data_IF_720383477714
#
_entry.id   IF_720383477714
#
_cell.length_a   1.000
_cell.length_b   1.000
_cell.length_c   1.000
_cell.angle_alpha   90.00
_cell.angle_beta   90.00
_cell.angle_gamma   90.00
#
_symmetry.space_group_name_H-M   'P 1'
#
loop_
_entity.id
_entity.type
_entity.pdbx_description
1 polymer ?
#
# COMPACT_ATOMS: atom_id res chain seq x y z
N UNK A 1 21.02 6.66 42.23
CA UNK A 1 19.92 6.22 41.16
C UNK A 1 19.54 5.04 41.80
N UNK A 2 18.37 4.59 42.24
CA UNK A 2 17.97 3.60 42.66
C UNK A 2 17.54 2.38 41.69
N UNK A 3 17.79 1.08 41.19
CA UNK A 3 16.86 0.46 39.95
C UNK A 3 15.59 0.86 39.97
N UNK A 4 14.68 1.33 40.61
CA UNK A 4 13.39 1.67 40.52
C UNK A 4 13.69 2.39 39.32
N UNK A 5 14.36 3.59 39.22
CA UNK A 5 14.71 4.75 38.22
C UNK A 5 15.09 4.21 37.13
N UNK A 6 15.82 3.64 36.92
CA UNK A 6 16.67 2.91 36.02
C UNK A 6 15.98 2.29 35.11
N UNK A 7 14.90 1.27 35.49
CA UNK A 7 13.43 0.30 35.27
C UNK A 7 12.55 1.60 34.50
N UNK A 8 12.41 2.65 35.54
CA UNK A 8 10.86 3.92 35.18
C UNK A 8 11.16 4.75 33.59
N UNK A 9 12.78 4.85 33.22
CA UNK A 9 13.28 5.67 32.36
C UNK A 9 12.99 4.81 30.75
N UNK A 10 13.42 3.65 31.08
CA UNK A 10 13.65 2.77 29.72
C UNK A 10 12.43 2.03 29.27
N UNK A 11 11.27 2.19 30.44
CA UNK A 11 9.56 1.14 29.94
C UNK A 11 9.09 2.44 28.82
N UNK A 12 9.33 3.74 29.17
CA UNK A 12 8.81 4.85 29.16
C UNK A 12 9.04 5.07 27.47
N UNK A 13 10.19 4.98 27.35
CA UNK A 13 10.99 5.35 26.15
C UNK A 13 10.67 3.95 25.07
N UNK A 14 10.63 2.71 25.72
CA UNK A 14 10.10 1.81 25.07
C UNK A 14 8.41 1.94 24.30
N UNK A 15 7.87 2.26 25.09
CA UNK A 15 6.21 2.29 24.66
C UNK A 15 5.83 3.23 23.82
N UNK A 16 7.12 4.65 24.23
CA UNK A 16 7.01 5.85 23.29
C UNK A 16 7.06 5.24 22.01
N UNK A 17 8.34 4.96 21.49
CA UNK A 17 8.98 4.65 20.49
C UNK A 17 7.71 3.72 19.87
N UNK A 18 7.29 2.61 20.34
CA UNK A 18 6.30 1.76 19.96
C UNK A 18 5.21 2.47 19.34
N UNK A 19 4.71 2.94 19.94
CA UNK A 19 3.48 4.28 19.67
C UNK A 19 4.10 4.99 18.45
N UNK A 20 4.83 5.59 18.66
CA UNK A 20 5.21 6.33 17.26
C UNK A 20 5.49 5.55 16.04
N UNK A 21 5.83 4.28 16.13
CA UNK A 21 6.10 3.29 15.45
C UNK A 21 4.58 2.60 14.37
N UNK A 22 3.43 2.61 15.63
CA UNK A 22 2.09 1.81 15.29
C UNK A 22 1.67 3.43 14.64
N UNK A 23 1.83 4.21 14.99
CA UNK A 23 1.02 5.45 14.25
C UNK A 23 1.49 5.58 13.11
N UNK A 24 2.88 5.54 12.81
CA UNK A 24 3.48 5.67 11.50
C UNK A 24 2.63 4.71 10.38
N UNK A 25 2.57 3.48 10.95
CA UNK A 25 2.03 2.22 10.47
C UNK A 25 0.89 2.17 10.00
N UNK A 26 0.05 2.83 10.71
CA UNK A 26 -1.82 3.39 10.85
C UNK A 26 -1.57 4.54 10.08
N UNK A 27 -0.75 5.13 9.64
CA UNK A 27 -0.87 6.13 8.50
C UNK A 27 -0.36 5.59 7.18
N UNK A 28 0.49 4.99 6.77
CA UNK A 28 1.10 3.87 5.65
C UNK A 28 -0.34 3.63 5.26
N UNK A 29 -1.09 2.30 6.24
CA UNK A 29 -2.25 1.76 5.81
C UNK A 29 -3.52 2.58 5.14
N UNK A 30 -3.62 3.73 5.74
CA UNK A 30 -4.52 4.59 5.28
C UNK A 30 -4.16 5.60 4.04
N UNK A 31 -2.90 5.99 3.44
CA UNK A 31 -2.21 6.57 2.59
C UNK A 31 -2.88 5.40 1.48
N UNK A 32 -2.04 3.86 2.21
CA UNK A 32 -2.55 2.71 0.73
C UNK A 32 -3.81 2.67 0.64
N UNK A 33 -4.19 2.56 1.48
CA UNK A 33 -5.96 2.99 1.24
C UNK A 33 -6.71 4.08 0.13
N UNK A 34 -6.47 4.98 0.50
CA UNK A 34 -6.80 6.27 -0.18
C UNK A 34 -5.97 5.94 -2.09
N UNK A 35 -4.82 5.87 -1.92
CA UNK A 35 -4.22 5.07 -3.43
C UNK A 35 -4.77 4.36 -4.36
N UNK A 36 -5.26 2.98 -3.09
CA UNK A 36 -6.12 2.14 -4.18
C UNK A 36 -7.52 2.42 -4.20
N UNK A 37 -8.19 3.45 -3.51
CA UNK A 37 -9.43 3.91 -3.79
C UNK A 37 -9.09 4.72 -5.36
N UNK A 38 -8.36 6.15 -5.39
CA UNK A 38 -7.53 6.51 -6.35
C UNK A 38 -7.75 5.79 -7.93
N UNK A 39 -7.06 4.54 -7.18
CA UNK A 39 -6.66 3.99 -8.57
C UNK A 39 -8.36 2.73 -8.95
N UNK A 40 -8.68 2.63 -8.04
CA UNK A 40 -10.15 2.12 -8.24
C UNK A 40 -11.06 2.88 -9.08
N UNK A 41 -10.93 4.33 -8.69
CA UNK A 41 -11.81 5.62 -9.32
C UNK A 41 -11.76 5.69 -10.89
N UNK A 42 -10.22 5.30 -11.12
CA UNK A 42 -9.56 6.06 -12.46
C UNK A 42 -9.93 4.53 -13.24
N UNK A 43 -9.61 3.91 -12.78
CA UNK A 43 -10.17 2.27 -13.96
C UNK A 43 -11.78 2.85 -14.25
N UNK A 44 -12.78 2.65 -12.88
CA UNK A 44 -14.38 3.20 -13.26
C UNK A 44 -14.45 4.00 -14.22
N UNK A 45 -14.29 5.38 -14.71
CA UNK A 45 -13.83 6.27 -15.44
C UNK A 45 -13.06 6.40 -16.55
N UNK A 46 -12.37 5.28 -16.73
CA UNK A 46 -11.23 5.35 -18.19
C UNK A 46 -10.17 6.18 -18.41
N UNK A 47 -9.95 6.98 -17.19
CA UNK A 47 -8.94 8.08 -16.52
C UNK A 47 -7.66 7.20 -16.37
N UNK A 48 -6.72 7.04 -17.58
CA UNK A 48 -5.29 6.59 -17.70
C UNK A 48 -4.52 7.73 -16.32
N UNK A 49 -3.92 6.86 -15.67
CA UNK A 49 -1.99 7.75 -16.03
C UNK A 49 -1.21 8.27 -16.77
N UNK A 50 -0.97 9.23 -16.54
CA UNK A 50 0.15 9.89 -17.75
C UNK A 50 1.36 9.30 -18.28
N UNK A 51 1.51 7.97 -16.94
CA UNK A 51 2.65 7.17 -17.27
C UNK A 51 2.27 6.27 -18.22
N UNK A 52 1.13 5.98 -18.59
CA UNK A 52 0.37 5.02 -19.18
C UNK A 52 0.59 4.79 -20.96
N UNK A 53 1.11 6.67 -20.95
CA UNK A 53 0.75 7.01 -22.33
C UNK A 53 2.36 6.98 -23.20
N UNK A 54 2.64 6.18 -22.16
CA UNK A 54 4.64 6.14 -22.78
C UNK A 54 4.84 4.50 -23.19
N UNK A 55 3.71 3.65 -23.15
CA UNK A 55 4.05 2.26 -23.49
C UNK A 55 3.66 2.59 -25.28
N UNK A 56 5.46 2.36 -25.68
CA UNK A 56 4.77 2.43 -27.37
C UNK A 56 4.52 0.95 -27.28
N UNK A 57 3.62 0.85 -27.96
CA UNK A 57 3.24 -0.69 -28.49
C UNK A 57 4.32 -0.43 -30.42
N UNK A 58 5.06 -1.04 -30.04
CA UNK A 58 6.40 -0.82 -31.42
C UNK A 58 5.23 -1.39 -32.37
N UNK A 59 4.56 -0.26 -33.20
CA UNK A 59 4.12 -0.76 -34.56
C UNK A 59 4.81 -1.07 -35.55
N UNK A 60 4.20 -2.24 -35.79
CA UNK A 60 4.92 -3.42 -36.55
C UNK A 60 4.60 -2.53 -38.26
N UNK A 61 3.84 -1.79 -38.61
CA UNK A 61 3.77 -0.99 -39.93
C UNK A 61 3.72 0.34 -40.14
N UNK A 62 4.48 1.11 -40.60
CA UNK A 62 3.78 2.60 -41.06
C UNK A 62 2.86 2.66 -41.77
N UNK A 63 1.64 2.96 -40.81
CA UNK A 63 0.57 3.38 -41.80
C UNK A 63 0.05 4.69 -42.65
N UNK A 64 1.43 5.75 -42.29
CA UNK A 64 1.91 6.13 -43.65
C UNK A 64 2.02 5.88 -44.98
N UNK A 65 2.34 4.43 -44.99
CA UNK A 65 2.53 4.17 -46.30
C UNK A 65 1.33 3.21 -46.92
N UNK A 66 0.33 3.37 -46.61
CA UNK A 66 -1.27 2.95 -46.72
C UNK A 66 -1.91 3.83 -47.54
N UNK A 67 -1.54 3.69 -49.23
CA UNK A 67 -2.31 4.72 -49.47
C UNK A 67 -3.81 4.39 -49.78
N UNK A 68 -4.59 3.69 -49.12
CA UNK A 68 -6.01 3.41 -49.06
C UNK A 68 -6.42 3.90 -47.78
N UNK A 69 -6.92 5.41 -47.56
CA UNK A 69 -7.70 5.80 -46.66
C UNK A 69 -8.42 5.21 -45.71
N UNK A 70 -9.35 4.36 -46.19
CA UNK A 70 -10.30 3.21 -45.68
C UNK A 70 -9.59 2.95 -44.72
N UNK A 71 -8.64 1.81 -45.34
CA UNK A 71 -7.87 0.83 -44.61
C UNK A 71 -6.98 0.89 -43.53
N UNK A 72 -6.45 2.41 -44.05
CA UNK A 72 -5.30 3.14 -42.94
C UNK A 72 -6.57 3.48 -42.03
N UNK A 73 -7.11 4.07 -41.82
CA UNK A 73 -8.49 5.03 -40.98
C UNK A 73 -8.69 3.18 -39.80
N UNK A 74 -9.49 2.61 -40.58
CA UNK A 74 -9.10 0.87 -39.60
C UNK A 74 -8.29 0.62 -39.02
N UNK A 75 -7.25 0.60 -39.55
CA UNK A 75 -6.18 -0.18 -39.02
C UNK A 75 -6.11 0.69 -37.69
N UNK A 76 -5.59 1.59 -38.26
CA UNK A 76 -5.65 2.92 -36.74
C UNK A 76 -6.89 2.76 -35.92
N UNK A 77 -8.35 2.54 -36.53
CA UNK A 77 -9.33 2.63 -35.20
C UNK A 77 -8.72 0.86 -34.33
N UNK A 78 -8.49 -0.31 -34.92
CA UNK A 78 -7.94 -1.11 -34.49
C UNK A 78 -6.72 -0.93 -33.14
N UNK A 79 -5.64 -0.80 -34.16
CA UNK A 79 -4.98 -0.22 -32.68
C UNK A 79 -5.26 0.83 -31.68
N UNK A 80 -5.80 1.69 -31.43
CA UNK A 80 -6.63 2.33 -30.52
C UNK A 80 -7.55 1.14 -30.03
N UNK A 81 -8.36 0.66 -30.39
CA UNK A 81 -8.92 -0.09 -29.44
C UNK A 81 -7.91 -1.11 -28.44
N UNK A 82 -7.06 -1.96 -29.62
CA UNK A 82 -5.97 -2.73 -28.39
C UNK A 82 -5.40 -1.74 -27.92
N UNK A 83 -4.68 -0.62 -27.71
CA UNK A 83 -4.06 -0.09 -26.93
C UNK A 83 -5.15 0.22 -25.40
N UNK A 84 -6.04 0.83 -25.64
CA UNK A 84 -6.84 1.14 -24.69
C UNK A 84 -7.61 -0.50 -24.15
N UNK A 85 -7.57 -1.16 -24.14
CA UNK A 85 -7.36 -2.46 -23.59
C UNK A 85 -6.49 -3.11 -22.81
N UNK A 86 -5.09 -3.08 -23.76
CA UNK A 86 -4.13 -3.07 -23.18
C UNK A 86 -3.50 -2.26 -21.68
N UNK A 87 -4.04 -1.24 -21.91
CA UNK A 87 -4.15 -0.18 -20.84
C UNK A 87 -4.54 -0.25 -19.73
N UNK A 88 -6.10 -0.49 -20.06
CA UNK A 88 -7.27 -1.09 -18.94
C UNK A 88 -6.51 -2.25 -18.25
N UNK A 89 -6.05 -3.12 -19.18
CA UNK A 89 -5.36 -4.68 -17.97
C UNK A 89 -4.33 -4.19 -17.30
N UNK A 90 -3.50 -3.61 -17.93
CA UNK A 90 -2.52 -2.86 -16.89
C UNK A 90 -2.74 -1.98 -15.58
N UNK A 91 -4.05 -1.25 -15.88
CA UNK A 91 -4.30 -0.46 -14.51
C UNK A 91 -5.09 -1.73 -13.73
N UNK A 92 -5.70 -2.69 -14.12
CA UNK A 92 -6.01 -3.91 -13.27
C UNK A 92 -5.25 -4.61 -12.61
N UNK A 93 -3.65 -4.95 -13.22
CA UNK A 93 -2.77 -5.22 -12.42
C UNK A 93 -2.23 -4.53 -11.45
N UNK A 94 -2.13 -3.38 -11.65
CA UNK A 94 -1.62 -2.02 -11.07
C UNK A 94 -2.69 -2.23 -9.24
N UNK A 95 -3.74 -2.54 -9.48
CA UNK A 95 -4.97 -2.20 -8.58
C UNK A 95 -4.92 -3.79 -7.43
N UNK A 96 -4.76 -4.87 -8.59
CA UNK A 96 -4.18 -6.07 -7.83
C UNK A 96 -3.09 -6.08 -7.17
N UNK A 97 -1.81 -5.70 -7.24
CA UNK A 97 -0.84 -5.54 -6.95
C UNK A 97 -0.78 -4.42 -5.40
N UNK A 98 -1.91 -3.27 -5.46
CA UNK A 98 -1.88 -2.74 -4.81
C UNK A 98 -2.90 -3.34 -3.96
N UNK A 99 -3.64 -3.81 -3.80
CA UNK A 99 -4.50 -4.51 -3.05
C UNK A 99 -3.28 -5.89 -1.95
N UNK A 100 -2.49 -5.98 -2.73
CA UNK A 100 -1.98 -7.32 -2.40
C UNK A 100 -1.19 -6.60 -1.00
N UNK A 101 -0.02 -5.28 -1.25
CA UNK A 101 0.37 -5.01 -0.53
C UNK A 101 -0.42 -3.55 0.45
N UNK A 102 -1.89 -3.32 0.08
CA UNK A 102 -2.35 -2.87 1.39
C UNK A 102 -2.90 -3.84 2.45
N UNK A 103 -3.25 -5.23 1.71
CA UNK A 103 -3.20 -6.33 2.90
C UNK A 103 -1.50 -6.71 3.58
N UNK A 104 -0.54 -6.58 3.26
CA UNK A 104 0.45 -6.88 3.71
C UNK A 104 0.76 -5.99 4.90
N UNK A 105 0.26 -4.60 4.53
CA UNK A 105 0.58 -3.50 5.46
C UNK A 105 -0.46 -3.55 6.73
N UNK A 106 -1.71 -4.13 6.46
CA UNK A 106 -2.89 -4.47 7.31
C UNK A 106 -2.56 -5.84 8.26
N UNK A 107 -1.64 -6.59 8.40
CA UNK A 107 -1.07 -7.59 8.72
C UNK A 107 0.03 -7.19 8.99
N UNK A 108 0.95 -6.00 9.15
CA UNK A 108 2.13 -5.99 9.91
C UNK A 108 1.32 -5.08 11.03
N UNK A 109 0.54 -4.22 10.41
CA UNK A 109 -0.11 -3.40 12.26
C UNK A 109 -0.80 -3.97 12.68
N UNK A 110 -1.50 -4.99 12.23
CA UNK A 110 -2.19 -5.96 13.51
C UNK A 110 -1.34 -6.60 13.83
N UNK A 111 -0.02 -7.42 13.68
CA UNK A 111 0.63 -8.07 14.59
C UNK A 111 1.39 -7.44 15.21
N UNK A 112 2.21 -5.96 15.06
CA UNK A 112 2.20 -5.21 15.86
C UNK A 112 1.31 -4.64 16.90
N UNK A 113 0.21 -4.63 16.51
CA UNK A 113 -0.98 -4.35 17.36
C UNK A 113 -0.89 -5.20 18.56
N UNK A 114 -0.84 -6.69 18.47
CA UNK A 114 -1.34 -7.77 19.10
C UNK A 114 0.02 -7.85 20.16
N UNK A 115 1.36 -7.19 19.58
CA UNK A 115 2.71 -7.47 20.15
C UNK A 115 2.51 -6.71 21.19
N UNK A 116 1.72 -5.33 21.16
CA UNK A 116 1.99 -4.55 21.93
C UNK A 116 0.73 -4.76 23.29
N UNK A 117 -0.30 -5.66 22.78
CA UNK A 117 -1.45 -5.38 24.03
C UNK A 117 -0.76 -6.52 24.97
N UNK A 118 0.00 -7.87 23.99
CA UNK A 118 1.05 -9.09 24.79
C UNK A 118 2.13 -8.01 25.86
N UNK A 119 2.82 -7.50 25.53
CA UNK A 119 4.04 -6.66 26.30
C UNK A 119 3.18 -5.89 27.15
N UNK A 120 2.43 -5.23 27.09
CA UNK A 120 1.47 -4.03 28.48
C UNK A 120 0.52 -5.53 29.29
N UNK A 121 0.51 -6.71 28.90
CA UNK A 121 -0.46 -7.56 29.69
C UNK A 121 0.62 -8.45 30.51
N UNK A 122 1.96 -9.26 29.82
CA UNK A 122 3.11 -9.19 30.72
C UNK A 122 3.40 -8.09 31.87
N UNK A 123 3.49 -6.99 31.76
CA UNK A 123 3.99 -6.19 32.48
C UNK A 123 2.93 -5.52 33.46
N UNK A 124 1.84 -5.62 32.94
CA UNK A 124 0.91 -5.46 34.23
C UNK A 124 0.78 -6.89 35.49
N UNK A 125 1.10 -8.38 34.54
CA UNK A 125 1.30 -9.20 35.36
C UNK A 125 2.96 -9.28 36.47
N UNK A 126 3.70 -8.88 35.91
CA UNK A 126 4.88 -8.35 36.81
C UNK A 126 4.67 -7.70 37.98
N UNK A 127 4.12 -6.79 37.49
CA UNK A 127 4.02 -5.41 38.81
C UNK A 127 3.14 -6.12 39.95
N UNK A 128 2.30 -6.75 39.42
CA UNK A 128 1.41 -7.20 40.46
C UNK A 128 2.18 -8.43 41.33
N UNK A 129 3.15 -9.38 40.94
CA UNK A 129 3.70 -10.25 41.24
C UNK A 129 4.76 -9.46 42.05
N UNK A 130 5.37 -8.69 41.83
CA UNK A 130 6.50 -7.98 42.87
C UNK A 130 5.82 -7.16 43.65
N UNK A 131 4.51 -6.41 43.73
CA UNK A 131 3.66 -6.17 44.59
C UNK A 131 3.61 -7.34 45.67
N UNK A 132 2.78 -8.38 45.51
CA UNK A 132 2.55 -9.52 46.32
C UNK A 132 3.86 -10.30 47.13
N UNK A 133 4.91 -9.83 46.60
CA UNK A 133 5.86 -10.77 47.28
C UNK A 133 6.68 -9.20 48.53
N UNK A 134 6.50 -8.36 48.58
CA UNK A 134 7.10 -7.32 49.42
C UNK A 134 5.87 -7.03 50.45
N UNK A 135 5.16 -7.50 50.42
CA UNK A 135 3.65 -7.34 51.60
C UNK A 135 3.97 -8.96 52.04
#
# INVERSE_FOLDING_TARGET
>A
LSELEFYSENSNVYQKQLFEYLAQKKYDMEKSKLELALLKQRITHNHLPTSFDKVETSIPTPTHTITDTETAQSLKDQYDKILQRTKVDMMQVYVEAAEVRADQCRLQFNNAMNQLKENESAHLSDRILTKVMLE
#
